data_IF_098262212205
#
_entry.id   IF_098262212205
#
_cell.length_a   1.000
_cell.length_b   1.000
_cell.length_c   1.000
_cell.angle_alpha   90.00
_cell.angle_beta   90.00
_cell.angle_gamma   90.00
#
_symmetry.space_group_name_H-M   'P 1'
#
loop_
_entity.id
_entity.type
_entity.pdbx_description
1 polymer ?
#
# COMPACT_ATOMS: atom_id res chain seq x y z
N UNK A 1 8.83 -2.41 15.57
CA UNK A 1 8.57 -2.63 17.69
C UNK A 1 8.71 -1.71 18.51
N UNK A 2 9.66 -0.87 18.14
CA UNK A 2 10.16 0.56 18.20
C UNK A 2 9.31 1.86 18.01
N UNK A 3 8.79 1.67 17.22
CA UNK A 3 6.86 2.96 16.96
C UNK A 3 5.97 2.33 17.70
N UNK A 4 5.63 1.30 17.80
CA UNK A 4 4.92 0.78 19.19
C UNK A 4 5.00 0.91 20.22
N UNK A 5 6.26 1.33 21.11
CA UNK A 5 6.89 0.98 22.38
C UNK A 5 7.21 2.58 22.65
N UNK A 6 7.39 3.46 21.69
CA UNK A 6 7.86 5.00 21.76
C UNK A 6 7.27 5.97 22.73
N UNK A 7 7.13 6.77 24.08
CA UNK A 7 6.23 7.06 24.52
C UNK A 7 5.69 8.53 24.02
N UNK A 8 5.94 9.06 23.00
CA UNK A 8 5.67 9.88 22.72
C UNK A 8 4.93 9.87 20.86
N UNK A 9 4.59 8.47 20.75
CA UNK A 9 3.88 8.25 19.63
C UNK A 9 2.44 7.52 20.18
N UNK A 10 1.34 8.04 19.67
CA UNK A 10 0.55 7.18 19.61
C UNK A 10 -0.08 6.66 18.03
N UNK A 11 -0.08 5.19 18.28
CA UNK A 11 -0.37 4.62 17.39
C UNK A 11 -2.17 3.88 17.48
N UNK A 12 -2.64 4.21 16.04
CA UNK A 12 -3.84 3.86 16.30
C UNK A 12 -4.21 2.88 15.01
N UNK A 13 -4.20 1.83 15.70
CA UNK A 13 -4.53 0.75 14.73
C UNK A 13 -5.77 0.04 14.52
N UNK A 14 -6.02 -0.38 13.12
CA UNK A 14 -7.65 -0.87 13.04
C UNK A 14 -8.24 0.79 13.28
N UNK A 15 -8.09 1.86 12.15
CA UNK A 15 -8.36 3.26 12.28
C UNK A 15 -8.70 3.55 10.89
N UNK A 16 -9.80 4.82 10.53
CA UNK A 16 -9.33 5.63 9.39
C UNK A 16 -9.73 6.84 9.65
N UNK A 17 -9.49 7.84 8.77
CA UNK A 17 -9.42 9.31 8.99
C UNK A 17 -10.67 9.71 8.24
N UNK A 18 -11.40 10.05 9.29
CA UNK A 18 -13.23 10.47 8.73
C UNK A 18 -13.48 12.23 8.02
N UNK A 19 -12.14 12.73 8.61
CA UNK A 19 -12.43 14.46 8.21
C UNK A 19 -11.49 14.79 8.58
N UNK A 20 -10.74 15.71 8.17
CA UNK A 20 -9.55 17.00 8.42
C UNK A 20 -9.91 17.95 8.14
N UNK A 21 -9.69 19.18 8.96
CA UNK A 21 -10.31 20.50 8.62
C UNK A 21 -9.07 21.27 9.47
N UNK A 22 -9.52 22.82 8.97
CA UNK A 22 -8.04 23.46 9.70
C UNK A 22 -6.82 23.82 8.50
N UNK A 23 -5.59 24.65 8.62
CA UNK A 23 -4.31 24.63 8.05
C UNK A 23 -3.23 24.25 8.42
N UNK A 24 -2.11 24.91 8.03
CA UNK A 24 -0.95 24.64 8.29
C UNK A 24 -0.98 25.04 9.74
N UNK A 25 -0.25 24.23 10.64
CA UNK A 25 -0.14 24.45 12.22
C UNK A 25 -1.50 24.48 13.22
N UNK A 26 -2.61 24.26 12.17
CA UNK A 26 -3.85 23.92 13.25
C UNK A 26 -4.80 23.01 12.20
N UNK A 27 -4.49 22.12 12.13
CA UNK A 27 -5.35 20.91 11.60
C UNK A 27 -6.26 20.20 12.63
N UNK A 28 -7.54 20.15 12.40
CA UNK A 28 -8.02 19.49 13.37
C UNK A 28 -8.70 17.85 12.54
N UNK A 29 -8.19 17.15 12.66
CA UNK A 29 -8.69 15.62 12.58
C UNK A 29 -9.44 14.67 13.18
N UNK A 30 -10.33 13.86 12.86
CA UNK A 30 -10.97 13.24 13.18
C UNK A 30 -11.09 11.99 12.63
N UNK A 31 -10.62 11.01 13.46
CA UNK A 31 -10.22 9.44 13.49
C UNK A 31 -11.16 8.44 13.69
N UNK A 32 -11.89 7.84 13.29
CA UNK A 32 -12.96 6.68 13.83
C UNK A 32 -11.70 5.29 14.05
N UNK A 33 -11.29 5.33 15.09
CA UNK A 33 -11.21 3.95 15.97
C UNK A 33 -12.32 2.48 15.12
N UNK A 34 -12.10 1.45 14.89
CA UNK A 34 -12.80 0.88 14.46
C UNK A 34 -13.02 -0.33 15.29
N UNK A 35 -13.93 -0.92 16.01
CA UNK A 35 -14.44 -1.48 16.83
C UNK A 35 -13.83 -2.80 16.19
N UNK A 36 -13.14 -3.62 17.40
CA UNK A 36 -12.01 -4.84 17.26
C UNK A 36 -12.85 -6.25 17.81
N UNK A 37 -13.94 -5.51 18.97
CA UNK A 37 -14.91 -6.85 19.61
C UNK A 37 -14.07 -7.24 20.72
N UNK A 38 -12.75 -7.22 20.85
CA UNK A 38 -11.59 -7.46 21.74
C UNK A 38 -10.60 -6.85 22.06
N UNK A 39 -10.92 -6.34 23.79
CA UNK A 39 -10.48 -5.45 24.46
C UNK A 39 -8.99 -5.59 23.99
N UNK A 40 -8.09 -4.46 23.63
CA UNK A 40 -6.39 -4.73 23.37
C UNK A 40 -5.79 -4.53 24.15
N UNK A 41 -6.26 -4.42 25.09
CA UNK A 41 -5.37 -4.03 26.94
C UNK A 41 -5.52 -5.31 27.50
N UNK A 42 -6.41 -5.90 27.77
CA UNK A 42 -6.75 -6.82 28.17
C UNK A 42 -6.15 -8.40 27.90
N UNK A 43 -6.27 -8.21 26.38
CA UNK A 43 -6.10 -9.52 25.64
C UNK A 43 -4.69 -9.89 26.01
N UNK A 44 -4.24 -11.13 25.84
CA UNK A 44 -2.75 -11.79 26.07
C UNK A 44 -2.63 -12.10 24.41
N UNK A 45 -3.28 -12.62 23.80
CA UNK A 45 -2.79 -12.90 22.55
C UNK A 45 -2.72 -14.85 22.90
N UNK A 46 -3.54 -15.15 23.46
CA UNK A 46 -3.40 -16.46 24.10
C UNK A 46 -4.09 -17.82 23.24
N UNK A 47 -4.59 -17.82 22.00
CA UNK A 47 -4.85 -18.67 20.68
C UNK A 47 -6.15 -19.46 21.14
N UNK A 48 -6.55 -19.50 22.48
CA UNK A 48 -8.00 -20.03 23.29
C UNK A 48 -9.04 -19.61 22.12
N UNK A 49 -9.24 -18.58 21.74
CA UNK A 49 -10.71 -18.39 20.89
C UNK A 49 -10.26 -18.52 19.57
N UNK A 50 -9.15 -18.75 19.53
CA UNK A 50 -9.33 -19.42 17.54
C UNK A 50 -9.25 -20.76 17.67
N UNK A 51 -8.86 -21.02 18.89
CA UNK A 51 -8.93 -22.76 18.72
C UNK A 51 -10.24 -23.56 18.86
N UNK A 52 -11.44 -22.33 19.27
CA UNK A 52 -12.88 -23.06 19.44
C UNK A 52 -13.20 -22.30 18.23
N UNK A 53 -13.36 -21.32 17.08
CA UNK A 53 -14.19 -20.78 16.19
C UNK A 53 -13.99 -22.17 15.37
N UNK A 54 -15.24 -22.09 14.65
CA UNK A 54 -15.65 -23.37 13.46
C UNK A 54 -15.09 -22.54 12.33
N UNK A 55 -14.96 -20.90 12.25
CA UNK A 55 -15.38 -20.18 10.95
C UNK A 55 -13.85 -20.42 9.94
N UNK A 56 -13.31 -20.67 9.29
CA UNK A 56 -12.46 -20.64 7.92
C UNK A 56 -12.84 -19.98 6.73
N UNK A 57 -11.94 -18.80 6.76
CA UNK A 57 -11.72 -17.45 5.42
C UNK A 57 -10.67 -17.36 5.08
N UNK A 58 -10.16 -17.27 3.98
CA UNK A 58 -8.96 -16.64 3.61
C UNK A 58 -8.21 -15.83 4.15
N UNK A 59 -6.91 -15.76 4.43
CA UNK A 59 -6.19 -14.89 5.52
C UNK A 59 -5.74 -13.67 4.47
N UNK A 60 -6.08 -12.59 4.41
CA UNK A 60 -5.87 -11.32 3.40
C UNK A 60 -4.39 -10.91 3.72
N UNK A 61 -3.51 -11.11 4.59
CA UNK A 61 -2.14 -10.54 4.82
C UNK A 61 -1.32 -11.48 4.10
N UNK A 62 -2.12 -13.12 3.80
CA UNK A 62 -1.43 -14.04 3.00
C UNK A 62 -2.16 -13.94 1.21
N UNK A 63 -2.85 -12.66 0.68
CA UNK A 63 -3.27 -13.12 -0.38
C UNK A 63 -4.16 -13.88 -0.29
N UNK A 64 -4.47 -14.94 0.47
CA UNK A 64 -5.56 -16.27 0.04
C UNK A 64 -5.05 -17.28 0.36
N UNK A 65 -3.40 -17.19 0.52
CA UNK A 65 -2.72 -18.54 0.04
C UNK A 65 -2.88 -19.40 1.45
N UNK A 66 -3.38 -18.37 2.51
CA UNK A 66 -3.44 -19.64 3.85
C UNK A 66 -4.76 -19.21 4.08
N UNK A 67 -5.73 -20.06 5.02
CA UNK A 67 -6.75 -19.65 5.80
C UNK A 67 -6.06 -18.53 7.05
N UNK A 68 -7.59 -18.14 7.81
CA UNK A 68 -7.74 -17.82 8.92
C UNK A 68 -9.10 -17.82 9.76
N UNK A 69 -9.23 -18.09 11.29
CA UNK A 69 -10.59 -17.54 11.31
C UNK A 69 -11.32 -16.08 11.63
N UNK A 70 -12.66 -16.14 12.22
CA UNK A 70 -13.17 -15.24 12.08
C UNK A 70 -12.65 -14.18 13.44
N UNK A 71 -12.21 -14.72 14.50
CA UNK A 71 -11.14 -13.74 14.85
C UNK A 71 -10.15 -14.63 14.90
N UNK A 72 -9.01 -13.24 14.78
CA UNK A 72 -7.49 -13.46 14.44
C UNK A 72 -6.93 -12.23 14.94
N UNK A 73 -5.59 -12.32 14.63
CA UNK A 73 -4.33 -11.24 14.50
C UNK A 73 -3.90 -11.45 12.97
N UNK A 74 -3.34 -10.14 12.55
CA UNK A 74 -4.17 -10.18 10.67
C UNK A 74 -2.58 -10.54 10.86
N UNK A 75 -1.39 -10.41 11.71
CA UNK A 75 0.12 -11.22 11.04
C UNK A 75 0.49 -10.90 12.76
N UNK A 76 1.64 -11.99 12.59
CA UNK A 76 2.36 -12.34 14.00
C UNK A 76 3.00 -10.95 14.98
N UNK A 77 3.40 -10.22 14.15
CA UNK A 77 4.08 -8.92 14.69
C UNK A 77 3.41 -8.00 14.48
N UNK A 78 1.61 -7.84 14.80
CA UNK A 78 0.84 -6.74 14.29
C UNK A 78 1.17 -6.09 16.12
N UNK A 79 0.71 -4.75 16.06
CA UNK A 79 0.52 -3.83 17.20
C UNK A 79 -0.60 -3.20 17.26
N UNK A 80 -1.78 -3.24 18.13
CA UNK A 80 -1.35 -4.07 19.21
C UNK A 80 -1.26 -5.66 18.90
N UNK A 81 -0.51 -6.62 19.86
CA UNK A 81 -0.48 -7.65 20.12
C UNK A 81 -2.12 -8.85 20.39
N UNK A 82 -3.13 -7.78 19.59
CA UNK A 82 -4.81 -8.31 20.64
C UNK A 82 -5.24 -9.00 19.26
N UNK A 83 -6.60 -9.35 19.55
CA UNK A 83 -6.74 -10.28 18.76
C UNK A 83 -8.17 -9.68 17.81
N UNK A 84 -8.86 -9.42 16.82
CA UNK A 84 -10.27 -8.69 16.31
C UNK A 84 -10.89 -9.81 15.64
N UNK A 85 -11.87 -9.24 15.92
CA UNK A 85 -13.34 -10.45 14.95
C UNK A 85 -13.70 -9.77 13.55
N UNK A 86 -13.46 -10.65 12.77
CA UNK A 86 -14.14 -10.41 11.39
C UNK A 86 -15.98 -10.26 11.35
N UNK A 87 -16.46 -9.10 11.68
CA UNK A 87 -17.81 -9.58 11.61
C UNK A 87 -18.65 -9.83 10.79
N UNK A 88 -18.02 -9.86 9.47
CA UNK A 88 -18.91 -10.57 7.90
C UNK A 88 -18.66 -11.74 8.03
N UNK A 89 -17.59 -12.57 8.63
CA UNK A 89 -17.03 -13.48 8.82
C UNK A 89 -17.93 -14.14 9.61
N UNK A 90 -17.38 -13.49 11.10
CA UNK A 90 -18.45 -14.16 12.38
C UNK A 90 -19.99 -14.64 12.34
N UNK A 91 -19.83 -15.85 12.70
CA UNK A 91 -21.79 -16.42 12.86
C UNK A 91 -22.28 -15.98 14.15
N UNK A 92 -21.70 -14.86 15.03
CA UNK A 92 -21.81 -14.49 16.33
C UNK A 92 -22.98 -13.42 16.28
N UNK A 93 -23.23 -12.88 14.76
CA UNK A 93 -23.67 -11.79 14.66
C UNK A 93 -25.00 -11.42 14.32
N UNK A 94 -25.93 -11.19 15.17
CA UNK A 94 -27.09 -11.30 14.55
C UNK A 94 -28.54 -12.16 13.82
N UNK A 95 -28.35 -13.47 14.55
CA UNK A 95 -28.47 -13.24 16.00
C UNK A 95 -27.58 -14.07 16.39
N UNK A 96 -27.06 -14.21 17.45
CA UNK A 96 -26.22 -14.73 17.82
C UNK A 96 -26.21 -16.17 18.06
N UNK A 97 -25.41 -16.79 17.11
CA UNK A 97 -25.66 -18.33 16.94
C UNK A 97 -24.72 -19.17 17.35
N UNK A 98 -23.49 -18.39 17.53
CA UNK A 98 -22.08 -18.71 18.27
C UNK A 98 -21.52 -17.77 19.61
N UNK A 99 -20.65 -18.23 20.28
CA UNK A 99 -20.35 -17.63 21.25
C UNK A 99 -18.72 -18.08 21.76
N UNK A 100 -18.50 -19.18 20.55
CA UNK A 100 -17.62 -20.09 21.73
C UNK A 100 -16.13 -19.31 21.94
N UNK A 101 -15.70 -18.22 21.51
CA UNK A 101 -14.56 -17.33 22.23
C UNK A 101 -14.91 -16.87 23.01
N UNK A 102 -16.26 -16.17 22.96
CA UNK A 102 -16.43 -15.70 24.85
C UNK A 102 -16.47 -16.34 25.38
N UNK A 103 -17.35 -17.82 25.45
CA UNK A 103 -16.93 -18.25 26.48
C UNK A 103 -15.43 -19.36 26.52
N UNK A 104 -14.86 -19.78 26.08
CA UNK A 104 -13.47 -19.83 26.13
C UNK A 104 -12.95 -18.79 26.66
N UNK A 105 -12.86 -17.16 26.23
CA UNK A 105 -11.95 -16.75 26.88
C UNK A 105 -11.83 -16.07 28.60
N UNK A 106 -10.41 -16.78 29.38
CA UNK A 106 -10.52 -16.81 30.32
C UNK A 106 -10.45 -14.99 31.16
N UNK A 107 -9.81 -14.22 29.54
CA UNK A 107 -10.08 -12.81 30.65
C UNK A 107 -11.10 -12.07 30.02
N UNK A 108 -12.35 -13.02 29.82
CA UNK A 108 -12.88 -12.04 29.14
C UNK A 108 -13.35 -10.74 28.63
N UNK A 109 -12.39 -10.69 28.04
CA UNK A 109 -11.96 -9.38 27.31
C UNK A 109 -12.76 -9.09 26.06
N UNK A 110 -13.66 -9.89 25.36
CA UNK A 110 -14.67 -10.10 24.00
C UNK A 110 -15.89 -9.25 24.55
N UNK A 111 -15.95 -8.42 23.81
CA UNK A 111 -17.46 -7.74 23.87
C UNK A 111 -18.12 -7.30 22.66
N UNK A 112 -19.25 -8.00 22.01
CA UNK A 112 -19.66 -7.91 21.01
C UNK A 112 -20.70 -6.53 21.05
N UNK A 113 -20.78 -5.93 21.94
CA UNK A 113 -21.92 -4.74 21.93
C UNK A 113 -20.84 -3.32 21.78
N UNK A 114 -19.30 -3.80 21.58
CA UNK A 114 -18.53 -2.44 22.13
C UNK A 114 -18.99 -1.79 20.30
N UNK A 115 -18.50 -0.49 20.35
CA UNK A 115 -18.98 0.19 19.45
C UNK A 115 -17.81 0.92 18.39
N UNK A 116 -17.76 1.50 17.51
CA UNK A 116 -16.37 2.51 16.55
C UNK A 116 -16.38 3.41 17.56
N UNK A 117 -15.10 4.07 17.93
CA UNK A 117 -14.85 5.53 18.66
C UNK A 117 -14.28 6.17 17.78
N UNK A 118 -15.13 7.66 17.67
CA UNK A 118 -14.60 8.93 17.11
C UNK A 118 -13.04 9.70 17.93
N UNK A 119 -12.13 10.28 17.76
CA UNK A 119 -11.33 10.65 18.17
C UNK A 119 -10.76 11.85 17.83
N UNK A 120 -10.82 12.55 18.12
CA UNK A 120 -10.26 14.06 17.59
C UNK A 120 -9.04 14.64 18.22
N UNK A 121 -8.24 15.35 16.75
CA UNK A 121 -6.98 15.52 17.35
C UNK A 121 -6.50 16.78 16.65
N UNK A 122 -5.61 17.53 17.25
CA UNK A 122 -5.01 18.91 17.06
C UNK A 122 -4.39 18.56 16.47
N UNK A 123 -3.18 18.81 15.42
CA UNK A 123 -1.76 18.63 14.97
C UNK A 123 -1.39 19.84 14.08
N UNK A 124 -0.19 20.28 13.84
CA UNK A 124 0.33 20.98 13.14
C UNK A 124 0.89 20.91 11.54
N UNK A 125 0.85 19.61 11.71
CA UNK A 125 1.56 18.84 10.06
C UNK A 125 1.01 17.45 10.03
N UNK A 126 0.81 16.98 8.58
CA UNK A 126 0.26 16.26 8.20
C UNK A 126 1.61 15.29 7.46
N UNK A 127 1.98 13.87 7.60
CA UNK A 127 2.86 13.37 6.69
C UNK A 127 1.79 12.50 6.10
N UNK A 128 1.65 11.87 4.74
CA UNK A 128 0.90 10.92 3.97
C UNK A 128 2.00 9.96 3.66
N UNK A 129 1.61 8.91 4.10
CA UNK A 129 2.52 7.71 3.77
C UNK A 129 1.43 6.70 3.54
N UNK A 130 0.39 6.47 3.07
CA UNK A 130 -0.36 5.58 2.56
C UNK A 130 0.24 4.79 1.58
N UNK A 131 1.13 4.48 1.22
CA UNK A 131 1.65 3.64 0.40
C UNK A 131 0.91 3.58 -1.24
N UNK A 132 0.90 2.48 -1.71
CA UNK A 132 0.63 1.35 -2.93
C UNK A 132 -0.26 0.51 -2.84
N UNK A 133 -0.72 -0.24 -3.55
CA UNK A 133 -1.08 -1.21 -4.19
C UNK A 133 -0.75 -1.85 -5.63
N UNK A 134 -0.64 -3.31 -5.52
CA UNK A 134 0.18 -4.06 -6.62
C UNK A 134 -0.92 -4.02 -7.85
N UNK A 135 -0.32 -3.88 -9.19
CA UNK A 135 -1.17 -4.27 -10.06
C UNK A 135 -1.82 -5.33 -10.35
N UNK A 136 -3.08 -5.76 -10.53
CA UNK A 136 -4.03 -6.91 -10.65
C UNK A 136 -3.43 -7.83 -12.15
N UNK A 137 -2.94 -8.76 -12.55
CA UNK A 137 -2.78 -9.61 -13.57
C UNK A 137 -3.80 -10.10 -14.25
N UNK A 138 -4.61 -10.35 -13.33
CA UNK A 138 -5.80 -11.18 -14.45
C UNK A 138 -6.07 -10.24 -15.82
N UNK A 139 -6.01 -8.88 -16.02
CA UNK A 139 -6.62 -8.54 -17.50
C UNK A 139 -5.56 -9.04 -18.25
N UNK A 140 -4.22 -9.77 -18.21
CA UNK A 140 -3.42 -10.13 -18.85
C UNK A 140 -3.80 -11.95 -19.03
N UNK A 141 -4.62 -12.28 -19.62
CA UNK A 141 -5.29 -13.40 -19.93
C UNK A 141 -4.17 -14.90 -20.55
N UNK A 142 -3.41 -14.02 -21.59
CA UNK A 142 -2.07 -14.75 -21.92
C UNK A 142 -1.14 -15.56 -20.67
N UNK A 143 -1.10 -14.90 -19.43
CA UNK A 143 -0.42 -15.52 -18.45
C UNK A 143 -0.80 -16.60 -17.78
N UNK A 144 -2.06 -16.58 -17.82
CA UNK A 144 -2.85 -18.10 -17.07
C UNK A 144 -2.82 -17.64 -16.18
N UNK A 145 -2.71 -16.50 -15.70
CA UNK A 145 -3.03 -15.82 -13.32
C UNK A 145 -4.11 -16.55 -13.05
N UNK A 146 -4.58 -16.88 -12.27
CA UNK A 146 -6.09 -17.68 -11.56
C UNK A 146 -6.65 -18.96 -12.37
N UNK A 147 -6.21 -19.02 -13.73
CA UNK A 147 -6.16 -20.40 -14.42
C UNK A 147 -5.08 -21.35 -14.30
N UNK A 148 -3.70 -21.14 -14.08
CA UNK A 148 -2.75 -22.24 -14.00
C UNK A 148 -2.40 -22.09 -12.28
N UNK A 149 -2.21 -23.16 -11.71
CA UNK A 149 -2.36 -22.92 -10.21
C UNK A 149 -0.44 -22.59 -9.53
N UNK A 150 0.39 -22.77 -10.68
CA UNK A 150 1.69 -22.71 -10.49
C UNK A 150 2.36 -21.49 -11.22
N UNK A 151 1.41 -20.48 -11.82
CA UNK A 151 1.52 -19.22 -11.86
C UNK A 151 1.11 -18.08 -10.89
N UNK A 152 1.97 -17.11 -10.30
CA UNK A 152 1.84 -16.53 -9.30
C UNK A 152 2.26 -14.92 -9.52
N UNK A 153 2.05 -14.13 -8.89
CA UNK A 153 2.85 -12.81 -8.42
C UNK A 153 3.88 -13.21 -7.92
N UNK A 154 4.72 -12.02 -8.02
CA UNK A 154 5.53 -11.85 -7.37
C UNK A 154 5.48 -11.23 -5.93
N UNK A 155 4.33 -10.71 -5.48
CA UNK A 155 3.79 -10.67 -4.29
C UNK A 155 3.67 -12.45 -3.63
N UNK A 156 2.62 -12.88 -4.26
CA UNK A 156 2.59 -14.49 -3.29
C UNK A 156 3.93 -15.20 -3.26
N UNK A 157 4.45 -14.96 -4.17
CA UNK A 157 5.85 -15.67 -4.31
C UNK A 157 6.62 -14.90 -2.93
N UNK A 158 6.57 -13.93 -2.84
CA UNK A 158 7.64 -13.43 -1.43
C UNK A 158 6.99 -14.24 0.09
N UNK A 159 5.87 -14.17 -0.38
CA UNK A 159 4.68 -15.06 1.03
C UNK A 159 5.22 -16.61 1.17
N UNK A 160 5.60 -17.02 -0.03
CA UNK A 160 5.65 -18.38 -0.40
C UNK A 160 6.89 -18.52 0.50
N UNK A 161 8.11 -17.62 -0.32
CA UNK A 161 9.66 -17.96 0.00
C UNK A 161 9.85 -17.39 1.69
N UNK A 162 9.01 -16.41 2.20
CA UNK A 162 9.36 -15.72 3.32
C UNK A 162 8.76 -16.92 4.57
N UNK A 163 9.77 -16.84 5.68
CA UNK A 163 9.64 -17.64 7.02
C UNK A 163 8.49 -17.38 7.25
N UNK A 164 7.77 -16.58 7.50
CA UNK A 164 6.31 -16.11 8.16
C UNK A 164 5.15 -16.44 7.23
N UNK A 165 4.97 -17.37 5.72
CA UNK A 165 4.28 -17.69 5.11
C UNK A 165 3.97 -19.05 5.26
N UNK A 166 3.10 -19.45 4.29
CA UNK A 166 2.34 -20.70 4.44
C UNK A 166 3.09 -21.66 4.44
N UNK A 167 4.47 -21.81 3.71
CA UNK A 167 5.12 -23.05 3.48
C UNK A 167 6.56 -22.53 4.65
N UNK A 168 6.43 -21.70 5.43
CA UNK A 168 7.70 -21.27 6.40
C UNK A 168 8.99 -20.99 5.78
N UNK A 169 8.94 -20.56 4.24
CA UNK A 169 9.98 -20.08 3.54
C UNK A 169 10.32 -21.40 2.56
N UNK A 170 9.83 -22.57 2.86
CA UNK A 170 9.89 -23.88 1.77
C UNK A 170 9.31 -23.08 0.53
N UNK A 171 10.15 -23.00 -0.83
CA UNK A 171 9.78 -22.99 -2.00
C UNK A 171 8.80 -24.30 -2.84
N UNK A 172 7.71 -23.88 -2.44
CA UNK A 172 6.73 -25.23 -3.48
C UNK A 172 5.98 -25.04 -4.02
N UNK A 173 5.87 -25.67 -4.86
CA UNK A 173 4.90 -25.58 -6.15
C UNK A 173 3.14 -26.25 -5.96
N UNK A 174 2.32 -25.03 -6.32
CA UNK A 174 1.03 -25.16 -5.61
C UNK A 174 0.74 -26.20 -5.95
N UNK A 175 0.63 -26.87 -7.38
CA UNK A 175 -0.35 -28.41 -7.81
C UNK A 175 0.20 -29.13 -7.26
N UNK A 176 1.43 -29.71 -7.22
CA UNK A 176 1.86 -30.93 -6.19
C UNK A 176 2.45 -31.35 -5.25
N UNK A 177 2.98 -29.62 -4.47
CA UNK A 177 3.72 -29.02 -3.15
C UNK A 177 5.19 -29.84 -3.36
N UNK A 178 5.75 -29.77 -4.59
CA UNK A 178 7.53 -30.01 -4.27
C UNK A 178 7.62 -29.12 -5.21
N UNK A 179 9.44 -29.14 -4.24
CA UNK A 179 10.08 -27.77 -4.98
C UNK A 179 10.34 -27.87 -6.33
N UNK A 180 10.46 -26.73 -7.01
CA UNK A 180 10.29 -26.82 -8.57
C UNK A 180 11.81 -27.18 -8.76
N UNK A 181 11.76 -27.44 -10.22
CA UNK A 181 13.16 -27.42 -10.50
C UNK A 181 13.46 -26.00 -11.38
N UNK A 182 12.38 -25.55 -12.04
CA UNK A 182 12.94 -24.39 -13.19
C UNK A 182 11.85 -23.19 -12.17
N UNK A 183 11.74 -22.02 -12.25
CA UNK A 183 10.98 -20.80 -12.33
C UNK A 183 11.67 -19.52 -12.97
N UNK A 184 10.68 -19.23 -13.61
CA UNK A 184 10.70 -18.03 -14.73
C UNK A 184 9.56 -16.92 -14.19
N UNK A 185 10.69 -15.67 -14.42
CA UNK A 185 10.68 -14.81 -13.50
C UNK A 185 10.25 -13.41 -15.31
N UNK A 186 8.67 -13.09 -15.12
CA UNK A 186 8.36 -12.28 -15.96
C UNK A 186 8.19 -10.64 -15.48
N UNK A 187 8.96 -9.71 -16.33
CA UNK A 187 9.05 -8.40 -16.01
C UNK A 187 8.22 -7.73 -16.37
N UNK A 188 7.70 -6.27 -15.59
CA UNK A 188 7.05 -5.53 -16.15
C UNK A 188 4.96 -5.54 -16.36
N UNK A 189 5.12 -6.88 -15.49
CA UNK A 189 3.84 -7.14 -16.14
C UNK A 189 2.91 -5.96 -15.18
N UNK A 190 1.96 -5.17 -15.77
CA UNK A 190 0.98 -4.23 -15.97
C UNK A 190 1.92 -2.76 -15.77
N UNK A 191 3.30 -2.73 -15.96
CA UNK A 191 3.85 -1.67 -16.03
C UNK A 191 4.68 -1.21 -17.58
N UNK A 192 4.90 0.29 -17.89
CA UNK A 192 5.40 0.23 -18.88
C UNK A 192 4.81 -0.58 -20.16
N UNK A 193 3.23 -0.44 -19.88
CA UNK A 193 2.12 -0.64 -20.77
C UNK A 193 1.25 0.67 -21.23
N UNK A 194 0.98 0.97 -22.10
CA UNK A 194 0.20 1.80 -22.40
C UNK A 194 -1.23 1.38 -22.77
N UNK A 195 -1.10 -0.10 -23.17
CA UNK A 195 -2.74 -0.54 -23.67
C UNK A 195 -3.18 -1.28 -22.36
N UNK A 196 -2.72 -1.71 -21.71
CA UNK A 196 -3.42 -2.70 -20.55
C UNK A 196 -2.47 -2.64 -19.07
N UNK A 197 -2.74 -1.10 -18.52
CA UNK A 197 -1.75 -0.82 -17.03
C UNK A 197 -1.14 0.07 -17.14
N UNK A 198 -0.03 0.50 -16.63
CA UNK A 198 0.90 1.93 -16.15
C UNK A 198 1.87 2.22 -17.32
N UNK A 199 1.79 3.14 -17.78
CA UNK A 199 2.99 3.96 -18.73
C UNK A 199 4.56 4.17 -18.03
N UNK A 200 4.49 3.92 -16.78
CA UNK A 200 5.79 4.31 -16.12
C UNK A 200 6.19 2.89 -15.48
N UNK A 201 7.75 3.36 -15.41
CA UNK A 201 7.84 1.84 -14.32
C UNK A 201 7.85 1.79 -12.83
N UNK A 202 7.87 0.58 -11.97
CA UNK A 202 7.21 0.41 -11.09
C UNK A 202 8.78 0.63 -9.98
N UNK A 203 10.07 1.01 -10.96
CA UNK A 203 11.38 1.21 -10.15
C UNK A 203 11.80 -0.39 -9.43
N UNK A 204 10.52 -1.23 -8.61
CA UNK A 204 11.36 -1.99 -8.05
C UNK A 204 11.20 -3.69 -8.35
N UNK A 205 10.70 -3.86 -9.58
CA UNK A 205 10.60 -5.68 -9.91
C UNK A 205 11.87 -5.89 -10.26
N UNK A 206 12.65 -5.33 -11.03
CA UNK A 206 13.84 -5.67 -11.75
C UNK A 206 14.83 -6.06 -10.07
N UNK A 207 14.85 -5.27 -9.22
CA UNK A 207 16.13 -5.53 -7.92
C UNK A 207 14.98 -6.61 -7.21
N UNK A 208 13.79 -6.76 -6.98
CA UNK A 208 12.86 -7.47 -6.54
C UNK A 208 13.26 -9.19 -7.08
N UNK A 209 12.93 -9.49 -8.26
CA UNK A 209 13.57 -10.53 -9.17
C UNK A 209 14.79 -10.84 -8.77
N UNK A 210 15.48 -10.10 -8.86
CA UNK A 210 17.19 -10.16 -8.58
C UNK A 210 17.62 -11.18 -7.13
N UNK A 211 16.72 -10.12 -6.26
CA UNK A 211 16.36 -11.31 -5.04
C UNK A 211 16.05 -12.34 -4.60
N UNK A 212 14.98 -12.13 -5.46
CA UNK A 212 14.29 -13.31 -5.56
C UNK A 212 15.27 -14.81 -6.45
N UNK A 213 16.25 -14.56 -7.06
CA UNK A 213 17.02 -15.79 -7.57
C UNK A 213 18.27 -15.91 -6.95
N UNK A 214 18.53 -14.59 -6.18
CA UNK A 214 19.68 -15.26 -5.29
C UNK A 214 19.65 -15.91 -4.13
N UNK A 215 18.12 -15.82 -4.09
CA UNK A 215 17.83 -16.39 -2.50
C UNK A 215 17.32 -18.06 -3.10
N UNK A 216 16.75 -18.01 -4.13
CA UNK A 216 16.66 -18.92 -4.65
C UNK A 216 18.05 -20.19 -4.38
N UNK A 217 19.02 -19.20 -5.40
CA UNK A 217 20.51 -20.07 -5.43
C UNK A 217 20.66 -20.22 -4.55
N UNK A 218 20.53 -19.79 -3.40
CA UNK A 218 21.45 -19.50 -2.36
C UNK A 218 20.93 -21.16 -1.21
N UNK A 219 19.77 -21.02 -1.42
CA UNK A 219 18.80 -22.36 -0.81
C UNK A 219 18.26 -23.66 -1.55
N UNK A 220 18.44 -23.31 -2.84
CA UNK A 220 18.61 -25.15 -3.94
C UNK A 220 19.24 -24.03 -4.91
N UNK A 221 20.24 -25.01 -5.02
CA UNK A 221 21.91 -24.84 -5.91
C UNK A 221 21.34 -25.10 -7.12
N UNK A 222 20.45 -26.10 -7.34
CA UNK A 222 20.07 -26.58 -8.50
C UNK A 222 18.75 -26.22 -9.63
N UNK A 223 18.27 -25.08 -9.04
CA UNK A 223 17.44 -24.30 -9.51
C UNK A 223 16.87 -23.38 -10.66
N UNK A 224 17.17 -24.20 -11.56
CA UNK A 224 16.93 -23.05 -12.97
C UNK A 224 16.12 -22.15 -12.96
N UNK A 225 16.97 -20.73 -12.82
CA UNK A 225 16.30 -19.10 -12.78
C UNK A 225 16.22 -18.82 -13.90
N UNK A 226 15.28 -18.45 -14.74
CA UNK A 226 14.91 -17.96 -16.34
C UNK A 226 14.44 -16.04 -15.53
N UNK A 227 14.72 -15.13 -16.39
CA UNK A 227 14.30 -13.87 -16.09
C UNK A 227 14.02 -13.41 -17.28
N UNK A 228 12.58 -13.19 -17.68
CA UNK A 228 11.99 -12.33 -18.85
C UNK A 228 11.77 -11.15 -19.27
N UNK A 229 12.67 -9.90 -19.72
CA UNK A 229 12.76 -8.81 -19.58
C UNK A 229 12.90 -7.91 -21.13
N UNK A 230 12.77 -6.64 -20.87
CA UNK A 230 12.91 -5.35 -21.45
C UNK A 230 14.28 -4.60 -21.55
N UNK A 231 14.55 -4.47 -20.24
CA UNK A 231 15.51 -3.81 -19.64
C UNK A 231 16.39 -4.13 -18.30
N UNK A 232 16.78 -4.15 -17.35
CA UNK A 232 17.02 -4.89 -16.33
C UNK A 232 17.38 -3.12 -15.89
N UNK A 233 17.11 -2.93 -14.47
CA UNK A 233 16.96 -1.43 -13.90
C UNK A 233 17.41 -1.72 -12.73
N UNK A 234 18.89 -1.48 -12.29
CA UNK A 234 19.63 -1.68 -11.05
C UNK A 234 20.71 -0.40 -11.48
N UNK A 235 19.45 0.68 -10.83
CA UNK A 235 20.43 1.98 -10.90
C UNK A 235 20.42 2.40 -9.46
N UNK A 236 20.34 1.43 -8.17
CA UNK A 236 20.94 2.19 -7.03
C UNK A 236 22.02 1.66 -6.66
N UNK A 237 22.91 2.04 -5.56
CA UNK A 237 24.35 1.78 -4.96
C UNK A 237 24.22 0.57 -4.57
N UNK A 238 25.03 -0.13 -5.38
CA UNK A 238 25.60 -1.62 -5.05
C UNK A 238 24.25 -2.95 -6.07
N UNK A 239 23.72 -1.71 -6.76
CA UNK A 239 22.75 -2.64 -7.29
C UNK A 239 23.15 -3.77 -8.37
N UNK A 240 23.66 -2.97 -9.40
CA UNK A 240 24.36 -3.39 -10.41
C UNK A 240 25.90 -4.53 -10.26
N UNK A 241 26.23 -4.42 -9.28
CA UNK A 241 27.09 -5.94 -8.15
C UNK A 241 26.15 -7.00 -8.10
N UNK A 242 24.70 -6.25 -7.80
CA UNK A 242 23.84 -7.81 -7.13
C UNK A 242 23.38 -7.95 -8.23
N UNK A 243 23.24 -7.58 -9.33
CA UNK A 243 22.66 -8.21 -10.87
C UNK A 243 23.76 -8.84 -11.41
N UNK A 244 25.41 -8.47 -11.81
CA UNK A 244 26.22 -9.04 -11.74
C UNK A 244 26.13 -10.61 -11.16
N UNK A 245 26.45 -10.51 -9.43
CA UNK A 245 26.06 -11.76 -8.80
C UNK A 245 25.08 -12.44 -9.25
N UNK A 246 24.07 -12.25 -9.49
CA UNK A 246 23.18 -13.08 -9.90
C UNK A 246 23.15 -13.87 -10.85
N UNK A 247 23.45 -13.28 -12.52
CA UNK A 247 24.58 -13.87 -13.53
C UNK A 247 25.65 -14.60 -13.25
N UNK A 248 26.41 -14.05 -11.93
CA UNK A 248 27.62 -15.18 -11.97
C UNK A 248 27.08 -16.54 -11.25
N UNK A 249 25.95 -16.71 -10.69
CA UNK A 249 25.24 -17.64 -10.62
C UNK A 249 24.62 -18.69 -10.95
N UNK A 250 24.33 -17.70 -12.23
CA UNK A 250 23.95 -18.97 -13.54
C UNK A 250 21.94 -18.40 -14.00
N UNK A 251 21.94 -17.60 -13.02
CA UNK A 251 20.50 -17.02 -13.24
C UNK A 251 20.57 -16.82 -14.86
N UNK A 252 19.51 -16.86 -15.82
CA UNK A 252 19.44 -16.91 -17.26
C UNK A 252 18.64 -15.23 -17.35
N UNK A 253 18.87 -14.78 -18.35
CA UNK A 253 18.50 -13.64 -18.42
C UNK A 253 17.46 -13.35 -20.41
N UNK A 254 16.52 -13.40 -20.16
CA UNK A 254 15.76 -13.59 -21.91
C UNK A 254 15.57 -12.56 -22.11
N UNK A 255 16.27 -11.52 -23.53
CA UNK A 255 15.23 -10.35 -23.62
C UNK A 255 14.13 -10.51 -24.19
N UNK A 256 13.23 -10.18 -23.61
CA UNK A 256 11.98 -10.32 -24.63
C UNK A 256 10.80 -10.52 -23.25
N UNK A 257 9.44 -10.21 -23.74
CA UNK A 257 8.28 -10.66 -23.16
C UNK A 257 7.89 -11.85 -23.49
N UNK A 258 7.15 -12.98 -22.67
CA UNK A 258 6.57 -13.84 -23.07
C UNK A 258 5.25 -13.58 -23.81
N UNK A 259 4.49 -13.41 -25.15
CA UNK A 259 3.58 -13.50 -25.54
C UNK A 259 2.23 -14.57 -25.18
N UNK A 260 2.64 -15.82 -25.13
CA UNK A 260 1.23 -16.99 -24.48
C UNK A 260 2.29 -17.52 -23.04
N UNK A 261 0.94 -17.97 -22.03
CA UNK A 261 1.74 -19.18 -21.57
C UNK A 261 0.94 -20.53 -21.73
N UNK A 262 1.24 -21.94 -22.04
CA UNK A 262 0.41 -22.72 -21.70
C UNK A 262 0.60 -23.60 -20.36
N UNK A 263 -0.29 -24.50 -20.40
CA UNK A 263 -0.28 -25.48 -19.39
C UNK A 263 -0.33 -27.08 -19.95
N UNK A 264 0.60 -27.69 -19.91
CA UNK A 264 0.88 -28.87 -19.94
C UNK A 264 -0.20 -29.81 -18.77
N UNK A 265 -1.10 -30.16 -19.45
CA UNK A 265 -2.16 -31.32 -18.67
C UNK A 265 -2.09 -32.03 -18.19
N UNK A 266 -1.09 -32.60 -18.02
CA UNK A 266 -0.13 -34.04 -16.93
C UNK A 266 1.20 -33.76 -16.60
N UNK A 267 1.82 -32.70 -16.71
CA UNK A 267 3.20 -32.24 -15.81
C UNK A 267 2.59 -31.06 -15.07
N UNK A 268 1.93 -30.47 -15.60
CA UNK A 268 1.25 -29.03 -15.11
C UNK A 268 2.56 -28.01 -15.37
N UNK A 269 3.54 -28.36 -16.02
CA UNK A 269 4.31 -27.41 -16.17
C UNK A 269 4.15 -26.66 -17.22
N UNK A 270 4.58 -24.66 -17.15
CA UNK A 270 4.06 -23.73 -18.11
C UNK A 270 4.86 -24.07 -19.21
N UNK A 271 4.56 -23.58 -20.24
CA UNK A 271 5.25 -23.21 -21.51
C UNK A 271 5.28 -22.24 -22.15
N UNK A 272 5.99 -21.32 -22.29
CA UNK A 272 6.12 -20.38 -21.92
C UNK A 272 6.81 -20.02 -23.94
N UNK A 273 6.23 -19.03 -24.59
CA UNK A 273 6.76 -18.68 -25.64
C UNK A 273 7.23 -16.96 -25.92
N UNK A 274 8.42 -16.67 -26.08
CA UNK A 274 8.65 -15.52 -26.12
C UNK A 274 9.39 -15.65 -27.23
N UNK A 275 9.38 -14.47 -27.91
CA UNK A 275 10.34 -13.98 -29.06
C UNK A 275 11.85 -13.07 -27.75
N UNK A 276 13.17 -13.72 -28.27
CA UNK A 276 14.33 -13.50 -27.54
C UNK A 276 14.98 -12.16 -29.04
N UNK A 277 14.47 -11.01 -28.21
CA UNK A 277 14.80 -9.62 -29.56
C UNK A 277 16.82 -9.50 -29.39
N UNK A 278 17.54 -10.76 -28.65
CA UNK A 278 18.87 -10.45 -29.06
C UNK A 278 19.12 -11.28 -30.03
N UNK A 279 18.26 -12.21 -30.57
CA UNK A 279 18.59 -13.08 -31.85
C UNK A 279 17.59 -13.29 -33.08
N UNK A 280 16.27 -12.46 -32.48
CA UNK A 280 15.14 -12.82 -33.48
C UNK A 280 14.43 -13.97 -33.14
N UNK A 281 14.71 -14.78 -32.63
CA UNK A 281 13.93 -16.12 -32.62
C UNK A 281 12.99 -16.41 -31.72
N UNK A 282 11.86 -17.07 -31.91
CA UNK A 282 10.77 -17.57 -31.25
C UNK A 282 11.60 -18.63 -30.59
N UNK A 283 11.44 -18.82 -28.81
CA UNK A 283 12.10 -19.89 -27.98
C UNK A 283 10.60 -20.20 -27.44
N UNK A 284 10.59 -21.36 -27.09
CA UNK A 284 9.47 -22.25 -26.17
C UNK A 284 10.34 -22.89 -24.87
N UNK A 285 10.32 -21.74 -23.62
CA UNK A 285 10.83 -22.70 -22.35
C UNK A 285 9.32 -22.86 -21.29
N UNK A 286 9.39 -24.47 -21.07
CA UNK A 286 9.34 -25.44 -20.09
C UNK A 286 9.63 -25.01 -18.61
N UNK A 287 8.52 -24.21 -17.73
CA UNK A 287 9.01 -24.16 -16.43
C UNK A 287 8.56 -24.76 -15.91
N UNK A 288 8.56 -25.46 -14.21
CA UNK A 288 7.55 -26.12 -13.38
C UNK A 288 6.89 -24.89 -12.60
N UNK A 289 7.43 -23.37 -12.72
CA UNK A 289 6.27 -22.36 -12.16
C UNK A 289 7.02 -20.97 -12.86
N UNK A 290 6.04 -20.06 -12.77
CA UNK A 290 6.19 -19.13 -13.49
C UNK A 290 5.82 -17.47 -11.85
N UNK A 291 6.64 -16.60 -12.16
CA UNK A 291 6.15 -15.70 -11.72
C UNK A 291 6.23 -14.39 -11.82
N UNK A 292 4.95 -13.60 -12.15
CA UNK A 292 4.47 -12.47 -12.07
C UNK A 292 5.28 -11.13 -11.65
N UNK A 293 5.87 -10.21 -11.93
CA UNK A 293 6.98 -9.21 -11.71
C UNK A 293 5.83 -7.96 -11.69
N UNK A 294 5.06 -7.79 -10.94
CA UNK A 294 3.41 -7.21 -11.34
C UNK A 294 3.58 -5.77 -10.68
N UNK A 295 3.55 -4.83 -11.18
CA UNK A 295 3.62 -3.13 -11.56
C UNK A 295 3.16 -2.85 -9.98
N UNK A 296 3.01 -1.79 -9.46
CA UNK A 296 2.87 -0.42 -8.36
C UNK A 296 1.82 -0.08 -9.14
N UNK A 297 0.54 0.14 -8.31
CA UNK A 297 -0.48 1.19 -9.09
C UNK A 297 -0.82 1.75 -7.59
N UNK A 298 -1.51 3.14 -7.49
CA UNK A 298 -1.90 3.75 -6.69
C UNK A 298 -2.51 3.19 -5.44
N UNK A 299 -2.82 3.27 -4.51
CA UNK A 299 -4.09 2.67 -3.69
C UNK A 299 -5.61 3.15 -4.26
N UNK A 300 -6.35 2.24 -3.80
CA UNK A 300 -7.40 1.57 -4.50
C UNK A 300 -8.23 3.42 -3.71
N UNK A 301 -7.85 3.28 -2.41
CA UNK A 301 -8.93 4.18 -1.35
C UNK A 301 -7.94 5.60 -1.66
N UNK A 302 -7.11 6.43 -2.43
CA UNK A 302 -5.72 7.15 -2.42
C UNK A 302 -7.03 8.50 -2.51
N UNK A 303 -7.99 8.66 -3.63
CA UNK A 303 -8.99 9.06 -3.86
C UNK A 303 -9.56 9.92 -2.57
N UNK A 304 -9.77 9.35 -1.25
CA UNK A 304 -10.15 9.33 -0.08
C UNK A 304 -9.46 10.38 0.35
N UNK A 305 -8.33 9.90 0.74
CA UNK A 305 -7.10 11.26 1.34
C UNK A 305 -7.04 12.43 0.41
N UNK A 306 -6.96 12.15 -0.82
CA UNK A 306 -6.93 13.50 -1.95
C UNK A 306 -8.11 14.29 -1.80
N UNK A 307 -9.28 13.96 -1.25
CA UNK A 307 -10.52 14.72 -0.96
C UNK A 307 -10.10 15.50 0.50
N UNK A 308 -10.15 14.47 1.22
CA UNK A 308 -9.67 15.05 2.77
C UNK A 308 -8.52 16.31 2.91
N UNK A 309 -7.64 16.00 2.32
CA UNK A 309 -6.67 16.69 2.25
C UNK A 309 -6.46 17.65 0.87
N UNK A 310 -7.43 17.82 0.01
CA UNK A 310 -7.47 18.77 -0.99
C UNK A 310 -6.32 18.41 -1.89
N UNK A 311 -6.17 17.30 -2.14
CA UNK A 311 -4.57 17.19 -3.02
C UNK A 311 -4.75 16.85 -4.45
N UNK A 312 -3.85 16.75 -5.13
CA UNK A 312 -3.96 16.90 -6.34
C UNK A 312 -2.91 15.85 -6.79
N UNK A 313 -3.50 15.27 -8.13
CA UNK A 313 -2.77 13.74 -8.04
C UNK A 313 -2.09 13.81 -9.49
N UNK A 314 -1.44 13.28 -10.07
CA UNK A 314 -1.03 12.56 -11.61
C UNK A 314 -1.63 11.62 -12.33
N UNK A 315 -1.29 12.03 -13.74
CA UNK A 315 -2.41 11.37 -14.54
C UNK A 315 -2.65 9.84 -13.79
N UNK A 316 -1.25 9.08 -13.64
CA UNK A 316 -1.57 7.97 -13.06
C UNK A 316 -2.24 7.80 -11.46
N UNK A 317 -2.86 8.39 -11.21
CA UNK A 317 -3.72 8.46 -9.84
C UNK A 317 -2.74 8.79 -8.41
N UNK A 318 -1.53 8.67 -8.93
CA UNK A 318 -0.70 9.32 -7.57
C UNK A 318 -0.76 10.39 -6.85
N UNK A 319 -0.40 10.87 -5.66
CA UNK A 319 -0.83 11.77 -5.30
C UNK A 319 0.38 13.02 -5.66
N UNK A 320 0.39 13.76 -5.99
CA UNK A 320 1.32 14.97 -6.35
C UNK A 320 1.59 15.83 -5.56
N UNK A 321 3.26 15.98 -5.83
CA UNK A 321 3.96 17.36 -5.37
C UNK A 321 4.19 18.22 -5.93
N UNK A 322 4.42 19.51 -5.25
CA UNK A 322 3.82 20.85 -5.84
C UNK A 322 5.23 20.83 -6.61
N UNK A 323 6.45 20.55 -6.62
CA UNK A 323 7.67 20.54 -7.49
C UNK A 323 8.57 19.36 -7.50
N UNK A 324 8.31 18.89 -8.63
CA UNK A 324 9.66 17.37 -8.48
C UNK A 324 11.01 17.74 -8.38
N UNK A 325 11.36 18.90 -8.57
CA UNK A 325 13.12 19.26 -8.49
C UNK A 325 13.27 20.34 -7.02
N UNK A 326 12.08 20.95 -7.01
CA UNK A 326 12.15 21.86 -5.85
C UNK A 326 11.42 22.01 -4.72
N UNK A 327 10.38 21.53 -4.32
CA UNK A 327 9.76 20.59 -3.19
C UNK A 327 8.89 19.44 -3.45
N UNK A 328 10.05 18.34 -3.54
CA UNK A 328 10.02 16.91 -4.03
C UNK A 328 9.07 16.31 -2.58
N UNK A 329 8.62 16.64 -2.03
CA UNK A 329 8.06 16.01 -0.69
C UNK A 329 7.06 16.97 -0.17
N UNK A 330 6.48 18.55 -0.59
CA UNK A 330 5.52 18.99 -0.18
C UNK A 330 4.64 19.03 -0.85
N UNK A 331 3.01 18.70 0.14
CA UNK A 331 1.89 18.42 -1.07
C UNK A 331 1.67 20.12 -1.27
N UNK A 332 1.02 19.99 -2.44
CA UNK A 332 -0.21 21.60 -2.44
C UNK A 332 -1.03 21.66 -1.31
N UNK A 333 -1.00 21.43 -0.20
CA UNK A 333 -1.61 21.80 0.97
C UNK A 333 -0.67 22.38 1.71
N UNK A 334 -0.73 23.29 2.15
CA UNK A 334 0.50 23.69 3.18
C UNK A 334 0.59 22.85 4.12
N UNK A 335 1.84 22.27 4.78
CA UNK A 335 2.09 21.96 6.15
C UNK A 335 1.32 20.21 6.04
N UNK A 336 1.30 19.93 4.79
CA UNK A 336 0.87 18.59 4.25
C UNK A 336 2.27 17.76 3.38
N UNK A 337 2.74 16.99 3.74
CA UNK A 337 3.85 16.37 3.13
C UNK A 337 3.99 14.35 2.62
N UNK A 338 4.57 14.67 2.05
CA UNK A 338 4.55 13.17 1.08
C UNK A 338 5.51 12.03 1.94
N UNK A 339 5.40 10.92 2.42
CA UNK A 339 6.67 10.02 2.50
C UNK A 339 6.18 8.26 1.70
N UNK A 340 7.37 7.94 1.02
CA UNK A 340 6.72 6.59 0.34
C UNK A 340 6.19 6.66 -0.91
N UNK A 341 5.72 5.22 -1.40
CA UNK A 341 5.21 5.17 -2.53
C UNK A 341 3.68 6.27 -2.73
N UNK A 342 3.02 6.50 -1.67
CA UNK A 342 2.01 7.44 -2.20
C UNK A 342 1.92 8.21 -3.07
N UNK A 343 2.79 8.78 -3.61
CA UNK A 343 3.30 9.99 -4.66
C UNK A 343 4.10 8.67 -5.73
N UNK A 344 4.93 8.29 -5.50
CA UNK A 344 5.17 7.65 -6.87
C UNK A 344 6.16 6.43 -6.76
N UNK A 345 5.70 5.40 -7.50
CA UNK A 345 6.74 3.66 -6.98
C UNK A 345 8.08 4.18 -6.36
N UNK A 346 8.72 3.68 -5.29
CA UNK A 346 9.72 3.86 -4.97
C UNK A 346 10.47 2.45 -3.99
N UNK A 347 11.86 2.32 -4.15
CA UNK A 347 11.72 1.11 -3.01
C UNK A 347 12.59 1.74 -1.99
N UNK A 348 12.45 0.57 -0.78
CA UNK A 348 12.71 0.97 0.59
C UNK A 348 13.43 2.12 0.88
N UNK A 349 14.85 2.49 0.40
CA UNK A 349 15.93 2.79 0.71
C UNK A 349 15.16 4.51 0.21
N UNK A 350 14.82 5.24 -0.99
CA UNK A 350 14.09 5.82 -1.37
C UNK A 350 12.80 6.78 -0.92
N UNK A 351 12.00 5.70 0.04
CA UNK A 351 11.21 6.07 1.10
C UNK A 351 11.62 6.09 2.22
N UNK A 352 12.20 5.80 2.83
CA UNK A 352 13.11 6.31 3.90
C UNK A 352 14.17 7.49 3.66
N UNK A 353 14.60 7.98 2.48
CA UNK A 353 15.14 8.78 2.37
C UNK A 353 13.79 10.06 2.68
N UNK A 354 12.49 9.92 1.47
CA UNK A 354 11.91 10.41 1.44
C UNK A 354 11.12 10.88 3.05
N UNK A 355 10.79 10.15 3.63
CA UNK A 355 10.28 10.03 5.44
C UNK A 355 11.15 10.65 6.27
N UNK A 356 12.66 10.59 5.94
CA UNK A 356 13.44 11.97 6.70
C UNK A 356 13.66 12.96 6.30
N UNK A 357 12.83 13.41 5.31
CA UNK A 357 12.86 14.36 4.56
C UNK A 357 11.87 15.15 4.60
N UNK A 358 10.37 14.84 4.80
CA UNK A 358 8.93 14.86 5.28
C UNK A 358 9.44 15.32 6.98
N UNK A 359 9.90 14.29 7.77
CA UNK A 359 9.90 14.72 9.05
C UNK A 359 10.93 15.67 9.36
N UNK A 360 12.26 16.34 8.78
CA UNK A 360 12.71 17.44 8.84
C UNK A 360 11.98 18.74 8.34
N UNK A 361 10.78 18.64 7.26
CA UNK A 361 10.26 19.57 7.10
C UNK A 361 8.93 19.64 7.89
N UNK A 362 8.24 18.75 8.15
CA UNK A 362 7.35 19.08 8.92
C UNK A 362 8.00 19.51 10.56
N UNK A 363 9.05 19.52 10.90
CA UNK A 363 9.73 20.32 11.82
C UNK A 363 9.95 21.88 11.80
N UNK A 364 10.45 21.94 10.50
CA UNK A 364 10.38 23.24 9.99
C UNK A 364 9.24 23.71 10.76
N UNK A 365 8.86 23.43 10.59
CA UNK A 365 6.85 24.05 11.18
C UNK A 365 6.56 24.34 12.34
N UNK A 366 6.76 23.06 13.19
CA UNK A 366 6.71 22.81 14.17
C UNK A 366 7.52 23.30 15.54
N UNK A 367 8.54 23.60 15.07
CA UNK A 367 9.71 24.77 16.38
C UNK A 367 9.36 25.54 15.97
N UNK A 368 8.41 26.20 15.01
CA UNK A 368 8.35 27.40 15.36
C UNK A 368 7.17 28.15 15.67
N UNK A 369 7.28 29.22 16.42
CA UNK A 369 5.58 29.97 16.74
C UNK A 369 5.09 30.71 16.10
N UNK A 370 5.29 30.70 14.71
CA UNK A 370 4.99 31.49 13.63
C UNK A 370 5.32 30.88 12.03
N UNK A 371 4.30 30.67 11.21
CA UNK A 371 4.56 30.28 10.36
C UNK A 371 4.99 31.33 8.93
N UNK A 372 5.59 31.68 8.04
CA UNK A 372 5.17 32.62 7.21
C UNK A 372 4.34 32.36 5.84
N UNK A 373 3.40 32.58 5.72
CA UNK A 373 2.48 32.60 4.88
C UNK A 373 2.96 33.39 3.47
N UNK A 374 2.44 33.22 2.42
CA UNK A 374 2.51 33.82 1.07
C UNK A 374 1.70 35.41 1.01
N UNK A 375 2.01 36.04 0.32
CA UNK A 375 1.35 37.56 1.23
C UNK A 375 0.14 37.77 -0.09
N UNK A 376 0.46 37.01 -1.13
CA UNK A 376 -0.84 37.19 -2.03
C UNK A 376 -1.86 36.22 -1.57
N UNK A 377 -2.99 36.74 -1.14
CA UNK A 377 -3.96 36.28 -0.27
C UNK A 377 -5.38 37.13 -1.12
N UNK A 378 -6.77 36.70 -0.73
CA UNK A 378 -7.69 36.96 -1.63
C UNK A 378 -7.97 37.70 -0.52
N UNK A 379 -9.52 38.78 -0.54
CA UNK A 379 -9.33 40.21 0.26
C UNK A 379 -11.28 40.22 -0.06
N UNK A 380 -11.77 40.36 1.30
CA UNK A 380 -13.41 40.75 0.81
C UNK A 380 -13.55 41.93 1.18
N UNK A 381 -13.99 42.38 0.07
CA UNK A 381 -14.90 43.97 0.38
C UNK A 381 -16.32 43.65 1.60
N UNK A 382 -16.01 43.82 2.36
CA UNK A 382 -17.08 43.87 3.49
C UNK A 382 -18.73 44.55 3.06
N UNK A 383 -18.51 45.80 2.47
CA UNK A 383 -19.56 46.70 1.91
C UNK A 383 -20.27 46.65 0.93
N UNK A 384 -19.39 45.67 -0.31
CA UNK A 384 -19.98 44.89 -1.25
C UNK A 384 -20.56 43.57 -0.84
N UNK A 385 -19.96 42.83 0.27
CA UNK A 385 -20.98 40.98 0.47
C UNK A 385 -21.96 41.12 0.19
N UNK A 386 -22.41 39.67 -0.28
CA UNK A 386 -24.17 39.45 -0.82
C UNK A 386 -24.37 38.80 0.63
N UNK A 387 -22.94 38.12 1.51
CA UNK A 387 -23.65 36.60 2.15
C UNK A 387 -24.05 35.88 1.51
N UNK A 388 -23.82 35.69 0.50
CA UNK A 388 -24.57 34.45 -0.41
C UNK A 388 -23.29 33.42 -0.29
N UNK A 389 -22.35 33.32 -0.01
CA UNK A 389 -21.34 31.49 0.38
C UNK A 389 -20.91 31.21 -0.99
N UNK A 390 -21.11 31.87 -2.45
CA UNK A 390 -20.62 31.53 -2.96
C UNK A 390 -18.85 31.21 -3.12
N UNK A 391 -17.95 32.16 -2.75
CA UNK A 391 -16.80 32.20 -2.62
C UNK A 391 -16.49 31.22 -1.15
N UNK A 392 -17.28 31.13 -0.49
CA UNK A 392 -17.05 29.76 0.62
C UNK A 392 -16.89 28.66 -0.71
N UNK A 393 -17.88 27.88 -1.15
CA UNK A 393 -18.27 27.21 -1.83
C UNK A 393 -17.64 26.60 -2.79
N UNK A 394 -17.03 27.72 -3.98
CA UNK A 394 -15.91 27.35 -4.84
C UNK A 394 -14.35 27.54 -4.40
N UNK A 395 -14.61 27.40 -2.85
CA UNK A 395 -12.87 27.35 -2.81
C UNK A 395 -12.33 26.22 -2.43
N UNK A 396 -11.62 25.63 -3.09
CA UNK A 396 -10.83 23.96 -2.68
C UNK A 396 -9.93 23.87 -1.69
N UNK A 397 -9.52 25.05 -1.26
CA UNK A 397 -8.80 24.92 0.49
C UNK A 397 -9.74 25.10 1.44
N UNK A 398 -10.78 25.22 1.29
CA UNK A 398 -11.75 25.48 2.12
C UNK A 398 -11.40 26.89 3.58
N UNK A 399 -10.51 27.92 2.74
CA UNK A 399 -9.65 29.62 3.05
C UNK A 399 -10.86 30.63 3.02
N UNK A 400 -12.20 30.45 3.58
CA UNK A 400 -13.18 31.59 3.69
C UNK A 400 -14.43 30.82 4.17
N UNK A 401 -14.74 31.64 5.29
CA UNK A 401 -15.99 31.11 6.58
C UNK A 401 -16.75 32.68 5.52
N UNK A 402 -18.18 32.07 5.99
CA UNK A 402 -19.64 33.24 5.93
C UNK A 402 -20.72 32.46 6.59
N UNK A 403 -21.29 33.28 7.35
CA UNK A 403 -22.42 33.21 8.00
C UNK A 403 -23.77 33.89 7.59
N UNK A 404 -24.20 32.67 5.98
CA UNK A 404 -25.32 33.23 5.74
C UNK A 404 -26.45 33.88 6.44
N UNK A 405 -26.72 33.08 7.42
CA UNK A 405 -28.61 33.03 8.40
C UNK A 405 -27.81 34.53 9.06
N UNK A 406 -26.38 34.61 9.74
CA UNK A 406 -26.47 35.87 10.24
C UNK A 406 -25.72 36.78 9.35
N UNK A 407 -25.76 37.42 8.52
CA UNK A 407 -25.57 37.64 7.24
C UNK A 407 -24.51 38.49 7.74
N UNK A 408 -23.44 37.65 8.18
CA UNK A 408 -21.75 38.01 8.70
C UNK A 408 -20.95 38.36 7.24
N UNK A 409 -20.04 39.19 6.89
CA UNK A 409 -19.37 39.37 5.80
C UNK A 409 -18.45 37.73 5.10
N UNK A 410 -18.22 37.29 3.86
CA UNK A 410 -16.94 36.46 4.33
C UNK A 410 -15.81 37.04 4.40
N UNK A 411 -14.98 35.86 5.59
CA UNK A 411 -13.58 36.15 5.61
C UNK A 411 -12.69 35.37 5.49
N UNK A 412 -11.37 35.62 4.71
CA UNK A 412 -10.55 34.83 3.97
C UNK A 412 -9.38 34.63 5.95
N UNK A 413 -9.58 33.39 5.48
CA UNK A 413 -8.43 32.37 6.32
C UNK A 413 -7.15 32.69 5.76
N UNK A 414 -6.14 33.63 5.96
CA UNK A 414 -4.93 33.83 4.90
C UNK A 414 -3.91 32.75 4.99
N UNK A 415 -3.96 32.26 6.36
CA UNK A 415 -2.98 31.04 6.61
C UNK A 415 -3.67 29.90 5.78
N UNK A 416 -5.10 29.79 5.33
CA UNK A 416 -4.88 28.58 4.23
C UNK A 416 -5.09 28.95 2.92
N UNK A 417 -5.64 30.43 2.41
CA UNK A 417 -5.15 31.20 1.50
C UNK A 417 -4.08 30.62 0.33
N UNK A 418 -4.40 30.45 -1.26
CA UNK A 418 -3.37 29.67 -1.90
C UNK A 418 -3.19 31.28 -3.07
N UNK A 419 -4.36 32.41 -2.42
CA UNK A 419 -4.22 33.23 -3.62
C UNK A 419 -4.44 32.85 -5.79
N UNK A 420 -5.45 32.14 -5.24
CA UNK A 420 -5.41 30.81 -6.43
C UNK A 420 -6.51 31.79 -7.57
N UNK A 421 -7.08 32.91 -6.92
CA UNK A 421 -8.24 33.68 -7.94
C UNK A 421 -9.79 32.83 -8.10
N UNK A 422 -10.26 31.75 -7.32
CA UNK A 422 -10.86 30.89 -7.83
C UNK A 422 -12.20 31.50 -7.33
N UNK A 423 -11.85 32.14 -6.37
CA UNK A 423 -13.60 33.25 -5.54
C UNK A 423 -13.44 34.17 -5.85
N UNK A 424 -12.81 35.31 -7.16
CA UNK A 424 -12.61 36.27 -7.37
C UNK A 424 -13.68 36.64 -8.69
#
# INVERSE_FOLDING_TARGET
MDVGRHPQITLLAYSEIEDISGYIGNFHIKVRKKVRYVDEVECTACDECVEVCPVVVPKEHQLGLAARKAIYIPFPQAVPAAYLIDIEACLGFNPIACGKCLEKCDKKCIDFDDQDKTIEFDVGSIIVATGMDVYDPTEFDEYGYTRFENVLTSMEFEILSGPGGVTTGEVIRPTDRKVPKSIGFIQCVGSRCESRGSPYCSNICCMNTIKDTLLLKEYYHDIDCKVFYIDIRAFGKGFEDFYRRSKALGVEYIRGIPGDIREDPKTKNLILTVENTTNGEIEEHELDMVVLSVGLVPRYDASTIQRLLTLSTTSDGFLMEVHPKLSPIDAPTSGVFFAGCCEAPKDIKDSVTQASGAAARALTILSQDKVKIQALTATVDEDLCKFCGICADVCPYGAITVDIKAKIPAKVIEAACKGCGTCA
#
